data_IF_316843810308
#
_entry.id   IF_316843810308
#
_cell.length_a   1.000
_cell.length_b   1.000
_cell.length_c   1.000
_cell.angle_alpha   90.00
_cell.angle_beta   90.00
_cell.angle_gamma   90.00
#
_symmetry.space_group_name_H-M   'P 1'
#
loop_
_entity.id
_entity.type
_entity.pdbx_description
1 polymer ?
#
# COMPACT_ATOMS: atom_id res chain seq x y z
N UNK A 1 7.82 -9.11 -26.48
CA UNK A 1 8.04 -10.37 -25.62
C UNK A 1 6.72 -10.20 -24.37
N UNK A 2 6.10 -10.82 -24.33
CA UNK A 2 4.94 -11.49 -23.13
C UNK A 2 5.71 -11.74 -22.33
N UNK A 3 5.67 -10.79 -20.87
CA UNK A 3 6.08 -10.79 -19.93
C UNK A 3 5.49 -12.08 -19.09
N UNK A 4 5.51 -13.21 -18.71
CA UNK A 4 5.17 -14.50 -17.74
C UNK A 4 5.46 -13.97 -16.43
N UNK A 5 4.47 -14.79 -15.35
CA UNK A 5 4.92 -14.34 -14.09
C UNK A 5 5.83 -15.07 -13.58
N UNK A 6 6.35 -16.12 -14.00
CA UNK A 6 7.59 -17.35 -13.92
C UNK A 6 8.78 -16.08 -14.50
N UNK A 7 8.83 -15.12 -15.15
CA UNK A 7 9.75 -14.20 -15.50
C UNK A 7 9.84 -13.30 -14.59
N UNK A 8 8.85 -12.73 -13.63
CA UNK A 8 8.46 -11.78 -12.91
C UNK A 8 8.95 -11.76 -11.18
N UNK A 9 8.33 -13.62 -11.10
CA UNK A 9 9.16 -13.88 -9.54
C UNK A 9 10.11 -14.56 -9.64
N UNK A 10 11.36 -14.43 -8.81
CA UNK A 10 12.57 -14.65 -8.93
C UNK A 10 12.44 -16.33 -8.51
N UNK A 11 13.47 -17.15 -8.83
CA UNK A 11 12.99 -18.30 -7.86
C UNK A 11 13.86 -18.30 -6.49
N UNK A 12 13.22 -19.13 -5.52
CA UNK A 12 13.17 -19.20 -4.49
C UNK A 12 12.31 -17.89 -3.74
N UNK A 13 11.61 -17.06 -4.30
CA UNK A 13 11.18 -15.92 -3.66
C UNK A 13 9.77 -16.42 -3.05
N UNK A 14 8.96 -17.85 -3.30
CA UNK A 14 8.22 -18.28 -2.30
C UNK A 14 8.99 -18.80 -0.99
N UNK A 15 9.84 -19.61 -1.06
CA UNK A 15 10.62 -20.17 0.04
C UNK A 15 11.02 -18.74 1.02
N UNK A 16 11.38 -17.61 0.70
CA UNK A 16 11.65 -16.40 1.32
C UNK A 16 10.66 -15.62 1.77
N UNK A 17 9.52 -15.34 0.66
CA UNK A 17 8.26 -15.30 1.22
C UNK A 17 7.44 -15.67 2.49
N UNK A 18 7.95 -17.04 2.68
CA UNK A 18 7.76 -17.92 3.75
C UNK A 18 8.49 -18.07 5.35
N UNK A 19 9.71 -17.93 4.98
CA UNK A 19 10.80 -17.54 5.81
C UNK A 19 10.48 -16.14 6.34
N UNK A 20 9.82 -15.03 6.09
CA UNK A 20 9.77 -13.92 6.58
C UNK A 20 8.09 -13.65 6.59
N UNK A 21 7.25 -14.50 6.29
CA UNK A 21 6.10 -14.82 7.01
C UNK A 21 6.12 -15.20 8.68
N UNK A 22 6.86 -16.52 8.89
CA UNK A 22 7.16 -17.37 9.76
C UNK A 22 7.96 -15.82 10.83
N UNK A 23 8.79 -15.43 10.79
CA UNK A 23 9.62 -14.43 11.36
C UNK A 23 8.19 -13.52 12.11
N UNK A 24 7.36 -12.76 10.99
CA UNK A 24 5.96 -12.18 11.41
C UNK A 24 5.43 -12.71 12.44
N UNK A 25 4.59 -14.13 11.92
CA UNK A 25 3.76 -14.54 12.75
C UNK A 25 3.78 -15.04 13.93
N UNK A 26 5.35 -15.31 14.45
CA UNK A 26 6.08 -15.66 15.72
C UNK A 26 6.68 -14.31 16.42
N UNK A 27 6.08 -13.15 15.95
CA UNK A 27 6.77 -11.91 16.94
C UNK A 27 8.22 -11.80 16.76
N UNK A 28 8.81 -12.39 16.04
CA UNK A 28 10.26 -12.02 15.65
C UNK A 28 10.25 -10.74 15.41
N UNK A 29 10.13 -10.21 14.07
CA UNK A 29 9.90 -9.00 13.73
C UNK A 29 8.34 -8.42 13.42
N UNK A 30 7.96 -7.48 14.01
CA UNK A 30 6.64 -6.24 13.48
C UNK A 30 6.10 -6.60 12.29
N UNK A 31 7.71 -6.09 11.00
CA UNK A 31 7.66 -6.03 9.67
C UNK A 31 8.57 -6.76 8.98
N UNK A 32 7.91 -6.92 7.72
CA UNK A 32 9.20 -7.85 7.19
C UNK A 32 8.71 -7.02 5.55
N UNK A 33 10.14 -6.80 5.18
CA UNK A 33 10.47 -6.44 3.63
C UNK A 33 10.53 -7.87 2.69
N UNK A 34 9.53 -8.46 1.95
CA UNK A 34 9.63 -9.43 1.05
C UNK A 34 10.31 -9.08 -0.46
N UNK A 35 9.82 -7.88 -0.62
CA UNK A 35 10.50 -7.63 -1.97
C UNK A 35 10.63 -5.80 -1.66
N UNK A 36 11.56 -5.12 -2.36
CA UNK A 36 12.31 -3.77 -2.77
C UNK A 36 12.53 -3.66 -3.90
N UNK A 37 12.41 -2.54 -4.71
CA UNK A 37 12.43 -2.72 -6.25
C UNK A 37 14.38 -2.05 -6.45
N UNK A 38 15.17 -1.61 -5.54
CA UNK A 38 16.47 -2.39 -5.42
C UNK A 38 16.73 -1.32 -3.32
N UNK A 39 17.90 -1.89 -3.35
CA UNK A 39 18.16 -1.87 -2.09
C UNK A 39 18.19 -0.30 -0.91
N UNK A 40 18.58 0.55 -1.21
CA UNK A 40 18.18 1.37 -1.05
C UNK A 40 16.92 2.38 -0.94
N UNK A 41 15.44 1.38 -1.29
CA UNK A 41 14.88 1.93 -0.99
C UNK A 41 14.43 2.09 0.65
N UNK A 42 13.25 3.42 0.35
CA UNK A 42 12.55 4.41 0.08
C UNK A 42 13.37 5.53 -0.52
N UNK A 43 14.73 5.69 -0.60
CA UNK A 43 15.24 6.35 -1.23
C UNK A 43 14.77 6.27 -3.05
N UNK A 44 15.07 7.23 -3.61
CA UNK A 44 14.66 7.27 -5.73
C UNK A 44 16.23 6.89 -5.57
N UNK A 45 16.79 5.99 -6.69
CA UNK A 45 17.53 5.63 -7.35
C UNK A 45 18.31 7.05 -8.01
N UNK A 46 19.61 7.49 -7.93
CA UNK A 46 20.27 8.81 -8.50
C UNK A 46 19.98 10.15 -7.46
N UNK A 47 19.12 10.35 -6.38
CA UNK A 47 18.55 11.50 -5.83
C UNK A 47 19.42 11.08 -4.56
N UNK A 48 20.27 12.55 -4.10
CA UNK A 48 20.82 12.40 -3.40
C UNK A 48 20.15 12.63 -1.94
N UNK A 49 20.68 11.68 -0.76
CA UNK A 49 20.02 11.18 0.53
C UNK A 49 19.27 12.62 1.34
N UNK A 50 20.05 13.92 1.51
CA UNK A 50 19.99 14.48 1.87
C UNK A 50 19.43 15.96 1.24
N UNK A 51 18.45 15.56 0.26
CA UNK A 51 18.11 17.04 0.22
C UNK A 51 16.58 17.35 0.16
N UNK A 52 15.76 16.32 1.00
CA UNK A 52 14.51 16.45 1.34
C UNK A 52 14.50 16.50 2.91
N UNK A 53 13.81 17.41 3.61
CA UNK A 53 13.35 17.06 4.92
C UNK A 53 12.35 16.08 5.58
N UNK A 54 11.59 15.70 4.01
CA UNK A 54 10.77 14.20 4.14
C UNK A 54 10.18 13.65 3.08
N UNK A 55 9.92 12.40 3.34
CA UNK A 55 9.73 11.49 2.18
C UNK A 55 8.32 10.95 2.18
N UNK A 56 7.93 11.23 1.57
CA UNK A 56 6.26 10.81 1.40
C UNK A 56 5.88 9.67 0.49
N UNK A 57 5.61 8.53 1.02
CA UNK A 57 5.11 7.12 1.10
C UNK A 57 4.03 6.58 1.10
N UNK A 58 3.36 6.22 0.17
CA UNK A 58 2.67 5.69 -0.13
C UNK A 58 2.14 4.34 0.09
N UNK A 59 1.35 4.01 1.20
CA UNK A 59 0.77 2.46 1.68
C UNK A 59 -0.61 1.96 1.26
N UNK A 60 -0.74 0.74 0.24
CA UNK A 60 -1.73 0.44 0.25
C UNK A 60 -1.86 -0.99 0.60
N UNK A 61 -3.02 -1.11 1.97
CA UNK A 61 -2.81 -2.17 2.92
C UNK A 61 -4.28 -2.63 2.34
N UNK A 62 -4.19 -4.00 2.20
CA UNK A 62 -5.45 -4.70 1.30
C UNK A 62 -4.62 -6.74 1.86
N UNK A 63 -6.07 -6.99 1.44
CA UNK A 63 -5.91 -8.54 1.72
C UNK A 63 -5.00 -9.13 -0.12
N UNK A 64 -5.36 -8.47 -0.75
CA UNK A 64 -4.56 -8.92 -1.96
C UNK A 64 -4.74 -11.12 -2.64
N UNK A 65 -6.44 -10.79 -2.43
CA UNK A 65 -7.09 -12.18 -2.25
C UNK A 65 -7.87 -12.24 -3.78
N UNK A 66 -7.85 -11.94 -4.87
CA UNK A 66 -6.50 -11.47 -5.22
C UNK A 66 -6.32 -9.70 -5.53
N UNK A 67 -5.39 -9.61 -6.05
CA UNK A 67 -5.30 -7.79 -6.27
C UNK A 67 -6.31 -7.94 -7.34
N UNK A 68 -6.69 -6.82 -7.64
CA UNK A 68 -7.45 -6.20 -8.99
C UNK A 68 -7.19 -5.14 -9.68
N UNK A 69 -7.63 -5.17 -10.64
CA UNK A 69 -7.12 -3.66 -11.61
C UNK A 69 -7.62 -2.45 -10.22
N UNK A 70 -9.08 -2.36 -10.04
CA UNK A 70 -8.97 -1.21 -8.80
C UNK A 70 -7.94 -1.03 -7.47
N UNK A 71 -7.06 -2.05 -7.28
CA UNK A 71 -6.13 -2.13 -6.60
C UNK A 71 -4.56 -1.55 -6.90
N UNK A 72 -4.72 -1.83 -8.15
CA UNK A 72 -4.01 -0.93 -9.52
C UNK A 72 -3.87 0.22 -9.70
N UNK A 73 -5.14 0.83 -9.72
CA UNK A 73 -5.43 1.72 -9.92
C UNK A 73 -5.34 2.83 -8.56
N UNK A 74 -5.65 2.28 -7.57
CA UNK A 74 -5.35 3.06 -6.16
C UNK A 74 -4.01 3.08 -5.97
N UNK A 75 -3.36 2.07 -6.59
CA UNK A 75 -1.87 1.81 -6.37
C UNK A 75 -1.26 3.00 -7.03
N UNK A 76 -1.40 3.30 -8.29
CA UNK A 76 -1.23 3.96 -9.14
C UNK A 76 -1.68 6.15 -8.67
N UNK A 77 -2.69 6.65 -7.92
CA UNK A 77 -3.08 7.18 -7.76
C UNK A 77 -1.27 8.17 -7.31
N UNK A 78 -1.70 9.59 -7.40
CA UNK A 78 -0.72 10.70 -6.79
C UNK A 78 -1.63 11.21 -5.51
N UNK A 79 -0.03 11.51 -4.82
CA UNK A 79 -0.85 12.63 -3.70
C UNK A 79 -2.06 13.80 -3.98
N UNK A 80 -3.09 13.96 -3.28
CA UNK A 80 -4.08 15.10 -3.76
C UNK A 80 -3.17 16.36 -3.17
N UNK A 81 -4.05 17.53 -4.44
CA UNK A 81 -3.16 18.72 -3.96
C UNK A 81 -3.92 19.14 -3.06
N UNK A 82 -3.04 19.65 -2.24
CA UNK A 82 -3.68 20.60 -0.91
C UNK A 82 -4.38 21.48 -1.36
N UNK A 83 -5.51 22.02 -1.01
CA UNK A 83 -6.38 23.51 -1.36
C UNK A 83 -5.39 24.47 -1.07
N UNK A 84 -4.37 24.32 -0.32
CA UNK A 84 -3.75 25.68 0.15
C UNK A 84 -2.45 25.88 -0.96
N UNK A 85 -2.42 24.58 -1.69
CA UNK A 85 -1.51 25.19 -3.04
C UNK A 85 -1.51 25.39 -4.02
N UNK A 86 -3.61 25.26 -4.32
CA UNK A 86 -3.92 25.07 -5.79
C UNK A 86 -3.63 26.77 -6.45
N UNK A 87 -3.21 27.46 -5.15
CA UNK A 87 -3.60 29.30 -5.58
C UNK A 87 -2.27 29.83 -6.12
N UNK A 88 -0.69 29.29 -5.73
CA UNK A 88 0.29 29.88 -6.37
C UNK A 88 1.12 29.25 -7.14
N UNK A 89 1.27 28.04 -7.41
CA UNK A 89 2.29 27.40 -8.53
C UNK A 89 1.72 26.17 -9.39
N UNK A 90 2.42 26.81 -10.71
CA UNK A 90 2.07 25.61 -11.93
C UNK A 90 3.37 24.41 -11.64
N UNK A 91 3.60 24.04 -10.43
CA UNK A 91 3.88 22.91 -10.30
C UNK A 91 3.55 21.61 -10.73
N UNK A 92 4.50 20.74 -11.06
CA UNK A 92 4.31 19.08 -11.41
C UNK A 92 3.62 18.85 -10.29
N UNK A 93 2.41 18.24 -10.51
CA UNK A 93 1.37 17.15 -9.42
C UNK A 93 3.28 16.32 -8.31
N UNK A 94 2.84 16.62 -7.51
CA UNK A 94 3.99 15.82 -6.54
C UNK A 94 3.49 14.46 -6.56
N UNK A 95 4.75 13.35 -6.67
CA UNK A 95 4.36 11.96 -7.27
C UNK A 95 5.34 11.45 -5.56
N UNK A 96 4.48 10.05 -4.53
CA UNK A 96 5.35 9.50 -4.03
C UNK A 96 6.51 9.71 -3.93
N UNK A 97 7.35 9.48 -3.02
CA UNK A 97 9.01 9.27 -3.54
C UNK A 97 9.20 7.64 -3.06
N UNK A 98 8.36 6.96 -2.59
CA UNK A 98 7.88 5.86 -2.49
C UNK A 98 7.02 4.96 -2.41
N UNK A 99 6.34 3.72 -2.67
CA UNK A 99 5.56 3.30 -3.09
C UNK A 99 5.92 1.33 -2.12
N UNK A 100 4.35 1.17 -1.02
CA UNK A 100 4.24 0.07 -0.13
C UNK A 100 3.22 -0.53 -0.93
N UNK A 101 3.06 -2.00 -0.79
CA UNK A 101 2.15 -3.01 -1.16
C UNK A 101 2.20 -3.33 0.43
N UNK A 102 1.09 -3.49 1.18
CA UNK A 102 1.51 -4.20 2.58
C UNK A 102 0.43 -4.78 2.72
N UNK A 103 0.75 -6.46 3.43
CA UNK A 103 -0.27 -7.45 3.85
C UNK A 103 0.04 -7.55 5.60
N UNK A 104 -1.23 -7.15 5.98
CA UNK A 104 -1.34 -7.70 7.38
C UNK A 104 -1.58 -9.21 7.63
N UNK A 105 -1.08 -10.02 8.13
CA UNK A 105 -1.03 -11.32 8.51
C UNK A 105 -2.05 -11.39 9.53
N UNK A 106 -2.40 -10.13 10.31
CA UNK A 106 -3.81 -10.19 11.49
C UNK A 106 -4.14 -9.21 10.85
N UNK A 107 -5.56 -10.11 10.45
CA UNK A 107 -6.69 -9.10 10.49
C UNK A 107 -8.14 -9.11 11.47
N UNK A 108 -8.48 -7.84 11.75
CA UNK A 108 -9.52 -7.83 12.82
C UNK A 108 -10.95 -8.56 12.42
N UNK A 109 -11.26 -8.46 11.08
CA UNK A 109 -12.36 -9.39 10.79
C UNK A 109 -12.39 -10.62 9.99
N UNK A 110 -11.51 -10.42 9.07
CA UNK A 110 -11.21 -11.66 8.36
C UNK A 110 -10.33 -12.77 8.59
N UNK A 111 -10.77 -14.03 9.47
CA UNK A 111 -9.93 -15.46 8.96
C UNK A 111 -10.08 -15.96 7.10
N UNK A 112 -8.71 -16.44 7.66
CA UNK A 112 -8.28 -17.14 5.85
C UNK A 112 -9.80 -18.16 5.89
N UNK A 113 -10.49 -18.55 4.82
CA UNK A 113 -11.30 -19.45 4.34
C UNK A 113 -11.18 -20.44 3.66
N UNK A 114 -11.25 -21.56 3.81
CA UNK A 114 -11.18 -22.47 2.63
C UNK A 114 -11.30 -22.07 1.55
N UNK A 115 -10.11 -22.44 0.25
CA UNK A 115 -10.57 -21.56 -1.09
C UNK A 115 -9.97 -20.49 -1.25
N UNK A 116 -8.97 -19.57 -0.02
CA UNK A 116 -8.92 -18.61 -0.50
C UNK A 116 -7.17 -18.70 -0.63
N UNK A 117 -6.33 -17.89 -1.29
CA UNK A 117 -5.36 -17.89 -1.60
C UNK A 117 -4.59 -18.15 -0.56
N UNK A 118 -3.00 -18.82 -0.42
CA UNK A 118 -2.36 -18.48 0.91
C UNK A 118 -1.94 -17.14 0.91
N UNK A 119 -1.25 -17.05 1.97
CA UNK A 119 -0.14 -15.52 2.23
C UNK A 119 0.90 -15.34 1.15
N UNK A 120 1.81 -16.80 1.20
CA UNK A 120 2.66 -16.66 0.23
C UNK A 120 2.49 -16.37 -1.54
N UNK A 121 1.18 -17.05 -1.83
CA UNK A 121 0.43 -16.84 -3.03
C UNK A 121 0.26 -14.98 -3.39
N UNK A 122 -0.70 -14.67 -1.83
CA UNK A 122 -0.73 -13.35 -1.89
C UNK A 122 0.74 -12.42 -2.22
N UNK A 123 1.40 -12.97 -1.83
CA UNK A 123 2.77 -11.92 -2.01
C UNK A 123 3.24 -12.39 -3.10
N UNK A 124 3.03 -12.99 -3.44
CA UNK A 124 3.67 -13.87 -5.32
C UNK A 124 2.87 -12.47 -5.92
N UNK A 125 1.34 -12.56 -5.81
CA UNK A 125 0.64 -11.93 -6.79
C UNK A 125 0.57 -10.50 -6.56
N UNK A 126 1.54 -10.09 -5.16
CA UNK A 126 1.85 -8.63 -4.64
C UNK A 126 2.76 -8.53 -6.02
N UNK A 127 4.03 -9.16 -5.60
CA UNK A 127 4.93 -9.08 -6.90
C UNK A 127 4.50 -8.71 -7.92
N UNK A 128 4.14 -9.81 -8.55
CA UNK A 128 3.57 -8.99 -10.33
C UNK A 128 3.09 -8.07 -9.90
N UNK A 129 1.43 -7.47 -9.42
CA UNK A 129 1.29 -6.18 -9.00
C UNK A 129 2.22 -5.11 -8.89
N UNK A 130 3.49 -5.08 -8.35
CA UNK A 130 4.07 -4.13 -8.19
C UNK A 130 4.60 -4.45 -9.97
N UNK A 131 5.16 -5.48 -10.43
CA UNK A 131 5.05 -5.13 -11.76
C UNK A 131 5.14 -4.33 -12.66
N UNK A 132 3.59 -4.23 -12.34
CA UNK A 132 2.11 -3.64 -13.43
C UNK A 132 2.21 -2.43 -12.95
N UNK A 133 2.72 -1.87 -11.55
CA UNK A 133 2.45 -0.01 -11.46
C UNK A 133 3.37 0.71 -12.66
N UNK A 134 2.76 1.86 -12.68
CA UNK A 134 3.17 2.69 -13.44
C UNK A 134 4.16 3.46 -13.17
N UNK A 135 5.99 3.56 -13.71
CA UNK A 135 6.65 4.27 -13.46
C UNK A 135 6.40 5.88 -13.10
N UNK A 136 6.95 6.32 -12.19
CA UNK A 136 6.52 7.59 -12.13
C UNK A 136 6.91 8.82 -12.87
N UNK A 137 8.14 8.37 -13.82
CA UNK A 137 8.49 9.44 -14.45
C UNK A 137 8.36 9.22 -16.17
N UNK A 138 6.54 9.61 -16.58
CA UNK A 138 6.62 9.61 -18.15
C UNK A 138 6.14 10.94 -18.60
N UNK A 139 6.95 12.07 -18.02
CA UNK A 139 6.67 13.33 -18.69
C UNK A 139 7.51 12.97 -20.33
N UNK A 140 6.69 12.85 -21.04
CA UNK A 140 7.03 13.01 -22.67
C UNK A 140 8.29 13.95 -23.54
N UNK A 141 8.83 14.23 -22.35
CA UNK A 141 9.54 15.72 -22.87
C UNK A 141 11.01 15.45 -23.55
N UNK A 142 11.39 14.64 -22.94
CA UNK A 142 13.05 14.48 -24.04
C UNK A 142 12.75 12.80 -24.30
N UNK A 143 13.12 12.84 -25.67
CA UNK A 143 13.82 11.65 -26.46
C UNK A 143 14.45 10.75 -26.47
N UNK A 144 15.60 10.84 -24.58
CA UNK A 144 16.22 9.74 -24.22
C UNK A 144 15.18 9.25 -23.51
N UNK A 145 15.87 7.52 -24.03
CA UNK A 145 15.55 6.42 -23.59
C UNK A 145 16.04 6.00 -22.15
N UNK A 146 15.62 6.43 -21.13
CA UNK A 146 16.62 6.26 -19.55
C UNK A 146 16.25 4.54 -19.74
N UNK A 147 16.92 3.84 -19.22
CA UNK A 147 16.60 2.25 -18.70
C UNK A 147 15.34 2.25 -17.73
N UNK A 148 14.29 1.62 -18.40
CA UNK A 148 12.71 1.99 -17.42
C UNK A 148 12.88 1.41 -15.96
N UNK A 149 13.24 2.51 -15.47
CA UNK A 149 13.59 2.57 -13.60
C UNK A 149 12.22 2.15 -13.42
N UNK A 150 12.39 1.09 -12.68
CA UNK A 150 11.63 0.21 -12.02
C UNK A 150 11.11 1.36 -10.59
N UNK A 151 9.46 1.30 -11.14
CA UNK A 151 8.67 2.33 -9.52
C UNK A 151 9.37 2.16 -8.56
N UNK A 152 9.74 2.97 -7.30
CA UNK A 152 10.26 2.86 -6.19
C UNK A 152 9.08 2.13 -4.95
N UNK A 153 8.73 0.83 -5.57
CA UNK A 153 7.65 0.08 -4.75
C UNK A 153 8.94 -1.08 -3.65
N UNK A 154 7.99 -1.60 -2.62
CA UNK A 154 8.45 -2.37 -1.64
C UNK A 154 6.96 -3.39 -1.83
N UNK A 155 6.84 -4.56 -1.40
CA UNK A 155 5.99 -5.53 -0.76
C UNK A 155 6.66 -5.88 0.56
N UNK A 156 5.46 -5.46 1.63
CA UNK A 156 5.77 -5.80 2.94
C UNK A 156 4.82 -6.68 3.33
N UNK A 157 5.03 -7.09 5.00
CA UNK A 157 4.09 -7.78 5.82
C UNK A 157 4.23 -7.15 7.45
N UNK A 158 3.28 -6.95 7.77
CA UNK A 158 2.97 -6.23 8.96
C UNK A 158 1.96 -7.45 9.86
N UNK A 159 2.55 -7.62 11.62
CA UNK A 159 1.85 -8.09 12.55
C UNK A 159 0.56 -7.36 13.03
N UNK A 160 0.12 -6.38 12.54
CA UNK A 160 -0.79 -5.26 13.69
C UNK A 160 -2.32 -5.25 12.68
N UNK A 161 -3.01 -5.29 13.30
CA UNK A 161 -4.45 -5.20 12.76
C UNK A 161 -5.19 -3.53 12.48
N UNK A 162 -4.59 -2.90 13.29
CA UNK A 162 -5.58 -1.39 13.35
C UNK A 162 -4.60 -0.25 12.10
N UNK A 163 -4.96 0.46 11.71
CA UNK A 163 -4.67 1.33 10.72
C UNK A 163 -3.27 2.12 11.75
N UNK A 164 -3.81 2.37 12.76
CA UNK A 164 -3.04 3.06 14.11
C UNK A 164 -2.16 3.08 14.46
N UNK A 165 -2.25 1.56 14.70
CA UNK A 165 -0.79 0.82 15.05
C UNK A 165 -0.44 0.41 14.23
N UNK A 166 -0.76 0.21 12.25
CA UNK A 166 0.01 0.14 11.48
C UNK A 166 0.98 1.22 11.30
N UNK A 167 0.31 2.31 11.75
CA UNK A 167 1.56 4.11 11.20
C UNK A 167 2.86 4.01 12.13
N UNK A 168 1.93 3.82 13.60
CA UNK A 168 3.53 3.62 14.33
C UNK A 168 4.40 2.89 14.15
N UNK A 169 4.03 1.23 14.11
CA UNK A 169 5.04 0.66 13.58
C UNK A 169 5.71 0.60 12.22
N UNK A 170 4.85 1.15 10.87
CA UNK A 170 4.99 1.59 10.08
C UNK A 170 6.29 2.40 10.11
N UNK A 171 6.04 3.59 10.98
CA UNK A 171 7.15 4.93 10.97
C UNK A 171 8.44 4.10 11.82
N UNK A 172 8.39 3.37 12.98
CA UNK A 172 9.30 3.35 13.63
C UNK A 172 10.12 2.30 12.53
N UNK A 173 9.95 0.92 11.66
CA UNK A 173 10.48 0.45 11.30
C UNK A 173 11.17 1.52 9.73
N UNK A 174 10.74 1.96 8.95
CA UNK A 174 10.96 2.96 8.06
C UNK A 174 11.87 4.08 8.69
N UNK A 175 12.25 4.58 9.59
CA UNK A 175 13.39 5.62 10.83
C UNK A 175 14.53 4.76 10.72
N UNK A 176 14.21 3.27 11.08
CA UNK A 176 15.56 2.19 11.04
C UNK A 176 16.19 2.20 9.94
N UNK A 177 15.20 1.93 9.13
CA UNK A 177 15.44 1.64 7.54
C UNK A 177 16.25 2.85 6.66
N UNK A 178 15.96 3.83 7.01
CA UNK A 178 16.22 4.86 6.63
C UNK A 178 17.87 5.50 7.26
N UNK A 179 17.75 5.08 8.32
CA UNK A 179 19.34 5.68 9.36
C UNK A 179 20.03 4.55 8.75
N UNK A 180 20.01 2.89 8.36
CA UNK A 180 20.59 1.82 7.78
C UNK A 180 21.39 1.86 6.26
N UNK A 181 20.20 2.77 5.33
CA UNK A 181 20.39 3.38 4.14
C UNK A 181 21.50 4.28 4.20
N UNK A 182 21.46 5.23 4.48
CA UNK A 182 22.21 6.30 4.88
C UNK A 182 23.77 5.92 5.56
N UNK A 183 23.71 4.99 6.40
CA UNK A 183 24.93 4.37 7.37
C UNK A 183 25.61 3.83 6.17
N UNK A 184 25.40 2.99 4.90
CA UNK A 184 25.67 1.90 4.29
C UNK A 184 26.47 3.11 2.84
N UNK A 185 25.47 3.94 2.89
CA UNK A 185 26.18 5.15 1.67
C UNK A 185 27.24 5.85 1.79
N UNK A 186 27.23 6.18 3.20
CA UNK A 186 28.63 6.97 3.57
C UNK A 186 29.94 6.41 3.35
N UNK A 187 30.55 6.99 2.57
CA UNK A 187 32.05 6.55 2.49
C UNK A 187 32.98 6.67 3.83
N UNK A 188 33.74 5.72 4.42
CA UNK A 188 34.41 6.02 5.36
C UNK A 188 35.63 7.56 5.76
N UNK A 189 35.68 7.90 4.10
CA UNK A 189 36.73 9.05 4.38
C UNK A 189 35.55 10.73 4.48
N UNK A 190 35.00 10.05 4.72
CA UNK A 190 34.39 11.68 4.72
C UNK A 190 34.48 12.28 6.04
N UNK A 191 35.66 13.08 6.38
CA UNK A 191 36.08 13.86 7.75
C UNK A 191 35.14 14.51 8.39
N UNK A 192 34.80 14.24 9.89
CA UNK A 192 33.67 14.68 10.47
C UNK A 192 33.44 16.44 10.35
N UNK A 193 32.09 16.80 9.57
CA UNK A 193 31.85 18.00 9.60
C UNK A 193 30.96 17.81 10.58
N UNK A 194 30.84 18.65 11.59
CA UNK A 194 29.70 18.36 13.03
C UNK A 194 28.60 18.89 12.01
N UNK A 195 27.76 17.74 12.12
CA UNK A 195 26.46 17.86 11.67
C UNK A 195 25.57 18.27 12.46
N UNK A 196 24.61 18.51 12.95
CA UNK A 196 23.42 18.50 13.79
C UNK A 196 22.41 17.47 13.19
N UNK A 197 22.55 15.96 13.94
CA UNK A 197 22.04 15.06 13.94
C UNK A 197 20.91 14.83 13.37
N UNK A 198 19.90 15.96 13.49
CA UNK A 198 18.54 16.85 12.97
C UNK A 198 18.09 16.73 11.48
N UNK A 199 19.48 17.29 11.07
CA UNK A 199 19.07 17.03 9.72
C UNK A 199 19.84 15.92 8.85
N UNK A 200 19.74 15.13 9.02
CA UNK A 200 20.21 13.49 8.69
C UNK A 200 19.91 12.69 7.93
N UNK A 201 18.35 13.03 8.40
CA UNK A 201 17.47 11.98 8.25
C UNK A 201 16.03 12.20 7.73
N UNK A 202 15.52 11.97 6.43
CA UNK A 202 14.23 12.88 6.35
C UNK A 202 13.21 12.04 7.34
N UNK A 203 12.03 12.95 7.38
CA UNK A 203 10.93 12.20 8.07
C UNK A 203 9.80 11.02 7.09
N UNK A 204 9.93 9.85 7.16
CA UNK A 204 8.87 9.43 6.56
C UNK A 204 7.36 10.11 6.97
N UNK A 205 6.23 10.16 5.86
CA UNK A 205 5.41 10.60 5.72
C UNK A 205 4.55 9.61 5.33
N UNK A 206 3.62 9.08 5.51
CA UNK A 206 2.24 7.88 5.57
C UNK A 206 1.28 8.51 4.77
N UNK A 207 1.33 7.89 3.83
CA UNK A 207 -0.52 8.34 3.02
C UNK A 207 -1.11 6.72 2.67
N UNK A 208 -2.16 6.41 3.42
CA UNK A 208 -2.76 5.25 3.64
C UNK A 208 -3.46 5.27 2.29
N UNK A 209 -4.07 4.25 1.76
CA UNK A 209 -4.36 4.21 0.44
C UNK A 209 -5.47 3.42 0.15
N UNK A 210 -6.71 3.61 0.75
CA UNK A 210 -7.61 2.60 1.22
C UNK A 210 -8.99 2.99 0.23
N UNK A 211 -9.52 1.19 -0.04
CA UNK A 211 -11.28 1.19 -0.30
C UNK A 211 -12.48 2.12 0.46
N UNK A 212 -13.55 2.53 0.08
CA UNK A 212 -14.68 2.92 1.39
C UNK A 212 -14.75 1.75 1.95
N UNK A 213 -14.96 0.59 2.05
CA UNK A 213 -14.57 -0.25 2.88
C UNK A 213 -14.13 0.27 4.16
N UNK A 214 -12.88 -0.23 4.36
CA UNK A 214 -11.82 0.08 4.69
C UNK A 214 -11.93 1.26 5.75
N UNK A 215 -12.13 2.40 4.95
CA UNK A 215 -12.63 3.85 5.53
C UNK A 215 -13.39 3.76 6.96
N UNK A 216 -14.43 3.35 6.71
CA UNK A 216 -15.85 2.86 6.95
C UNK A 216 -14.72 1.96 8.42
N UNK A 217 -14.14 0.75 8.51
CA UNK A 217 -13.80 0.55 9.64
C UNK A 217 -12.59 1.64 10.26
N UNK A 218 -11.93 2.01 9.72
CA UNK A 218 -10.92 3.25 10.46
C UNK A 218 -12.02 3.59 11.51
N UNK A 219 -13.07 4.25 10.87
CA UNK A 219 -14.05 5.29 11.59
C UNK A 219 -14.80 4.62 12.98
N UNK A 220 -14.92 3.63 12.54
CA UNK A 220 -16.15 2.54 13.44
C UNK A 220 -15.85 2.43 14.84
N UNK A 221 -16.11 2.67 16.10
CA UNK A 221 -16.07 2.68 17.06
C UNK A 221 -16.12 1.09 17.55
N UNK A 222 -16.76 0.20 17.08
CA UNK A 222 -16.30 -1.43 17.52
C UNK A 222 -15.20 -1.85 17.34
N UNK A 223 -14.15 -1.33 16.99
CA UNK A 223 -12.65 -1.15 16.31
C UNK A 223 -11.85 -0.71 17.68
N UNK A 224 -12.28 -0.21 18.18
CA UNK A 224 -11.00 0.43 19.42
C UNK A 224 -12.42 0.03 20.96
N UNK A 225 -11.67 0.25 22.05
CA UNK A 225 -11.75 0.25 23.11
C UNK A 225 -13.24 0.75 23.88
N UNK A 226 -13.04 2.11 22.65
CA UNK A 226 -14.03 3.40 23.54
C UNK A 226 -14.43 4.23 22.20
N UNK A 227 -15.42 5.26 21.62
CA UNK A 227 -15.46 5.97 21.29
C UNK A 227 -14.36 7.03 21.34
N UNK A 228 -14.50 7.73 22.94
CA UNK A 228 -12.88 8.30 23.37
C UNK A 228 -12.49 7.97 22.41
N UNK A 229 -11.63 6.88 22.71
CA UNK A 229 -9.89 6.16 22.55
C UNK A 229 -10.27 6.26 21.01
N UNK A 230 -10.63 5.97 19.90
CA UNK A 230 -11.33 6.23 18.72
C UNK A 230 -10.74 7.52 17.85
N UNK A 231 -11.39 8.77 19.05
CA UNK A 231 -11.14 9.64 18.62
C UNK A 231 -9.77 10.65 18.97
N UNK A 232 -8.91 9.86 19.95
CA UNK A 232 -7.77 10.24 20.60
C UNK A 232 -6.78 9.89 19.45
N UNK A 233 -7.29 7.77 18.96
CA UNK A 233 -5.89 7.75 18.26
C UNK A 233 -5.96 8.16 16.78
N UNK A 234 -7.27 8.45 15.89
CA UNK A 234 -7.30 9.28 15.23
C UNK A 234 -6.51 10.39 14.63
N UNK A 235 -6.79 11.04 15.93
CA UNK A 235 -5.89 12.68 16.04
C UNK A 235 -4.27 12.42 16.34
N UNK A 236 -3.71 11.40 17.06
CA UNK A 236 -2.70 10.85 16.88
C UNK A 236 -1.77 10.44 15.33
N UNK A 237 -3.00 9.67 14.76
CA UNK A 237 -2.69 9.23 13.67
C UNK A 237 -2.43 10.43 12.46
N UNK A 238 -3.36 11.25 12.51
CA UNK A 238 -3.80 12.38 11.54
C UNK A 238 -3.70 13.60 11.72
N UNK A 239 -2.48 13.86 13.05
CA UNK A 239 -2.75 15.51 13.08
C UNK A 239 -0.96 15.59 12.80
N UNK A 240 -0.79 16.82 12.14
CA UNK A 240 0.59 17.52 11.66
C UNK A 240 1.69 16.94 12.33
N UNK A 241 1.49 17.31 14.05
CA UNK A 241 2.73 17.68 14.89
C UNK A 241 2.79 16.10 15.75
N UNK A 242 2.22 15.16 15.26
CA UNK A 242 2.06 14.10 15.57
C UNK A 242 2.40 12.86 14.60
N UNK A 243 1.85 11.86 14.07
CA UNK A 243 2.13 11.16 13.02
C UNK A 243 2.38 11.41 11.82
N UNK A 244 1.59 12.40 11.60
CA UNK A 244 1.20 13.54 9.82
C UNK A 244 0.85 12.20 8.92
N UNK A 245 0.06 11.58 9.43
CA UNK A 245 -0.42 10.79 8.52
C UNK A 245 -1.32 11.06 7.70
N UNK A 246 -1.52 10.65 6.60
CA UNK A 246 -2.79 11.07 5.09
C UNK A 246 -3.83 9.33 5.17
N UNK A 247 -4.97 10.06 4.28
CA UNK A 247 -5.37 8.63 4.02
C UNK A 247 -6.19 9.36 3.04
N UNK A 248 -6.18 8.28 1.44
CA UNK A 248 -6.86 8.64 0.51
C UNK A 248 -7.62 7.42 0.51
N UNK A 249 -9.21 7.94 -0.11
CA UNK A 249 -10.13 6.87 0.09
C UNK A 249 -10.57 6.79 -1.65
N UNK A 250 -10.05 5.45 -2.37
CA UNK A 250 -10.95 5.61 -3.67
C UNK A 250 -12.44 5.42 -3.31
N UNK A 251 -13.53 6.34 -4.36
CA UNK A 251 -14.70 6.36 -4.27
C UNK A 251 -15.26 4.85 -4.86
N UNK A 252 -16.23 4.49 -4.27
CA UNK A 252 -16.97 3.19 -4.70
C UNK A 252 -18.11 3.48 -4.83
N UNK A 253 -18.88 2.54 -5.66
CA UNK A 253 -20.38 3.17 -5.82
C UNK A 253 -21.22 1.76 -4.71
N UNK A 254 -21.99 2.39 -4.13
CA UNK A 254 -21.95 1.04 -3.14
C UNK A 254 -23.42 1.05 -3.42
N UNK A 255 -24.38 0.13 -3.44
CA UNK A 255 -25.83 -0.10 -3.55
C UNK A 255 -26.04 0.33 -2.65
N UNK A 256 -27.65 0.96 -2.89
CA UNK A 256 -28.60 1.77 -2.00
C UNK A 256 -29.05 0.92 -0.70
N UNK A 257 -28.04 0.46 -0.14
CA UNK A 257 -28.84 -0.65 1.05
C UNK A 257 -28.70 0.53 2.49
N UNK A 258 -29.91 0.94 3.01
CA UNK A 258 -30.63 2.38 3.53
C UNK A 258 -29.57 1.48 5.22
N UNK A 259 -29.05 0.84 5.58
CA UNK A 259 -28.56 0.58 7.12
C UNK A 259 -27.01 0.77 6.98
N UNK A 260 -26.47 0.43 5.90
CA UNK A 260 -25.25 1.18 4.65
C UNK A 260 -25.08 2.20 4.85
N UNK A 261 -25.89 2.95 4.39
CA UNK A 261 -26.14 4.67 4.25
C UNK A 261 -25.99 5.16 5.27
N UNK A 262 -26.71 4.52 6.49
CA UNK A 262 -26.90 5.28 8.08
C UNK A 262 -25.49 5.26 8.67
N UNK A 263 -24.69 4.33 8.69
CA UNK A 263 -23.67 3.75 9.02
C UNK A 263 -22.60 5.02 8.55
N UNK A 264 -22.67 5.31 7.13
CA UNK A 264 -22.04 6.11 6.42
C UNK A 264 -22.01 7.19 6.95
N UNK A 265 -23.01 7.77 6.95
CA UNK A 265 -23.68 9.26 7.21
C UNK A 265 -22.99 9.52 8.76
N UNK A 266 -23.05 8.79 9.79
CA UNK A 266 -22.27 8.81 11.16
C UNK A 266 -20.74 8.58 10.74
N UNK A 267 -20.25 7.85 9.91
CA UNK A 267 -18.96 7.98 9.85
C UNK A 267 -18.23 9.14 9.25
N UNK A 268 -18.81 9.99 8.63
CA UNK A 268 -18.68 10.78 7.72
C UNK A 268 -18.80 11.93 8.49
N UNK A 269 -19.50 12.03 9.78
CA UNK A 269 -19.72 12.56 10.77
C UNK A 269 -18.09 12.90 11.75
N UNK A 270 -17.86 12.36 12.12
CA UNK A 270 -16.29 11.71 12.66
C UNK A 270 -15.42 12.16 11.85
N UNK A 271 -15.43 11.71 10.55
CA UNK A 271 -14.14 12.29 9.65
C UNK A 271 -14.23 13.28 9.11
N UNK A 272 -15.77 14.35 9.17
CA UNK A 272 -15.79 15.87 9.01
C UNK A 272 -14.04 16.26 9.39
N UNK A 273 -13.87 16.35 10.72
CA UNK A 273 -12.20 16.90 11.24
C UNK A 273 -11.28 16.93 10.27
N UNK A 274 -11.28 15.43 9.94
CA UNK A 274 -9.93 15.22 9.02
C UNK A 274 -9.89 15.50 7.77
N UNK A 275 -11.24 15.24 6.87
CA UNK A 275 -11.30 16.06 5.73
C UNK A 275 -11.41 17.66 5.45
N UNK A 276 -11.73 18.62 6.55
CA UNK A 276 -11.66 19.85 6.46
C UNK A 276 -9.93 20.38 6.36
N UNK A 277 -9.30 19.72 7.13
CA UNK A 277 -7.92 19.47 6.86
C UNK A 277 -6.96 18.94 6.08
N UNK A 278 -7.92 18.39 4.91
CA UNK A 278 -7.11 17.50 3.95
C UNK A 278 -6.23 16.26 4.85
N UNK A 279 -6.72 16.00 5.33
CA UNK A 279 -5.88 14.32 6.11
C UNK A 279 -6.40 13.43 5.70
N UNK A 280 -8.01 13.47 5.31
CA UNK A 280 -8.94 12.82 4.70
C UNK A 280 -9.80 12.80 3.28
N UNK A 281 -8.86 12.11 2.43
CA UNK A 281 -9.54 12.93 0.88
C UNK A 281 -9.77 11.61 0.44
N UNK A 282 -11.05 11.90 -0.76
CA UNK A 282 -11.50 10.94 -1.27
C UNK A 282 -10.96 11.50 -3.41
N UNK A 283 -10.67 10.32 -3.85
CA UNK A 283 -10.21 10.21 -5.26
C UNK A 283 -10.95 9.81 -6.00
N UNK A 284 -11.81 9.60 -7.39
CA UNK A 284 -11.91 8.47 -8.77
C UNK A 284 -10.67 7.78 -8.77
N UNK A 285 -10.82 6.33 -8.81
CA UNK A 285 -9.86 5.76 -9.35
C UNK A 285 -10.30 5.09 -10.54
N UNK A 286 -11.56 5.85 -11.44
CA UNK A 286 -12.45 4.89 -12.78
C UNK A 286 -13.32 4.10 -12.52
N UNK A 287 -14.62 4.92 -12.95
CA UNK A 287 -15.41 4.34 -13.29
C UNK A 287 -16.17 2.87 -13.17
N UNK A 288 -15.04 2.05 -14.03
CA UNK A 288 -14.97 0.59 -13.52
C UNK A 288 -14.38 -0.15 -12.48
N UNK A 289 -13.05 0.41 -12.33
CA UNK A 289 -11.99 0.17 -11.38
C UNK A 289 -13.34 0.18 -10.05
N UNK A 290 -13.89 0.97 -9.98
CA UNK A 290 -14.88 1.36 -8.73
C UNK A 290 -15.47 0.46 -7.77
N UNK A 291 -16.11 -0.16 -9.29
CA UNK A 291 -16.98 -1.20 -8.67
C UNK A 291 -16.59 -3.01 -8.54
N UNK A 292 -14.87 -2.79 -8.98
CA UNK A 292 -13.89 -4.48 -8.98
C UNK A 292 -13.80 -4.84 -7.60
N UNK A 293 -14.06 -5.93 -7.29
CA UNK A 293 -13.78 -6.49 -5.76
C UNK A 293 -13.05 -8.34 -6.19
N UNK A 294 -12.01 -8.18 -4.87
CA UNK A 294 -11.58 -9.40 -4.90
C UNK A 294 -12.54 -10.59 -4.77
N UNK A 295 -13.70 -10.29 -4.34
CA UNK A 295 -14.80 -11.55 -3.66
C UNK A 295 -15.69 -11.85 -5.00
N UNK A 296 -15.61 -10.87 -5.98
CA UNK A 296 -16.37 -11.41 -7.31
C UNK A 296 -15.51 -12.30 -7.98
N UNK A 297 -14.29 -11.56 -8.25
CA UNK A 297 -12.68 -12.19 -8.63
C UNK A 297 -13.03 -13.67 -8.26
N UNK A 298 -13.11 -13.91 -7.12
CA UNK A 298 -13.22 -15.23 -6.38
C UNK A 298 -14.64 -16.31 -6.93
N UNK A 299 -15.51 -15.40 -6.49
CA UNK A 299 -17.15 -16.57 -7.01
C UNK A 299 -16.95 -16.44 -8.14
N UNK A 300 -16.68 -15.45 -9.57
CA UNK A 300 -16.18 -15.98 -10.66
C UNK A 300 -15.31 -17.49 -11.17
N UNK A 301 -14.05 -17.20 -10.49
CA UNK A 301 -13.48 -18.19 -10.55
C UNK A 301 -13.87 -20.12 -10.45
N UNK A 302 -14.54 -19.61 -8.98
CA UNK A 302 -15.38 -20.73 -8.46
C UNK A 302 -16.34 -21.59 -9.50
N UNK A 303 -17.12 -20.49 -9.92
CA UNK A 303 -18.30 -20.76 -11.10
C UNK A 303 -17.91 -21.32 -12.74
N UNK A 304 -16.49 -20.58 -12.74
CA UNK A 304 -15.78 -20.93 -13.93
C UNK A 304 -16.48 -19.89 -15.61
N UNK A 305 -16.24 -18.99 -14.34
CA UNK A 305 -17.17 -17.83 -15.50
C UNK A 305 -15.76 -17.00 -16.01
N UNK A 306 -15.65 -16.76 -17.18
CA UNK A 306 -13.84 -16.14 -17.44
C UNK A 306 -13.94 -14.64 -17.55
N UNK A 307 -15.40 -14.11 -17.32
CA UNK A 307 -15.41 -12.73 -17.53
C UNK A 307 -14.15 -12.27 -16.01
N UNK A 308 -14.00 -12.84 -15.03
CA UNK A 308 -13.01 -12.47 -14.13
C UNK A 308 -11.93 -11.86 -14.40
N UNK A 309 -11.28 -12.08 -15.64
CA UNK A 309 -9.93 -11.75 -16.21
C UNK A 309 -9.81 -10.28 -16.74
N UNK A 310 -10.79 -9.94 -16.65
CA UNK A 310 -10.99 -8.34 -16.78
C UNK A 310 -10.83 -7.28 -15.56
N UNK A 311 -10.86 -8.54 -14.25
CA UNK A 311 -11.04 -7.72 -13.41
C UNK A 311 -9.59 -7.19 -12.63
N UNK A 312 -8.86 -8.44 -13.11
CA UNK A 312 -7.27 -8.29 -12.77
C UNK A 312 -6.24 -8.14 -13.99
N UNK A 313 -5.08 -7.69 -13.91
CA UNK A 313 -3.59 -7.90 -14.92
C UNK A 313 -3.65 -9.01 -15.11
N UNK A 314 -2.89 -9.33 -16.78
CA UNK A 314 -2.87 -10.72 -17.34
C UNK A 314 -1.72 -10.86 -16.47
N UNK A 315 -1.03 -10.91 -15.86
CA UNK A 315 -0.02 -11.55 -15.37
C UNK A 315 -0.14 -12.42 -13.94
N UNK A 316 -1.46 -11.81 -13.32
CA UNK A 316 -2.45 -12.03 -12.19
C UNK A 316 -3.38 -13.12 -12.60
N UNK A 317 -3.80 -13.09 -13.62
CA UNK A 317 -4.50 -13.73 -14.05
C UNK A 317 -4.13 -15.28 -14.83
N UNK A 318 -3.28 -15.18 -15.51
CA UNK A 318 -1.85 -15.99 -15.52
C UNK A 318 -1.56 -16.59 -14.20
N UNK A 319 -1.02 -16.48 -13.08
CA UNK A 319 -1.05 -16.87 -12.05
C UNK A 319 -1.98 -17.89 -11.19
N UNK A 320 -3.10 -17.22 -11.52
CA UNK A 320 -4.23 -17.79 -10.67
C UNK A 320 -4.52 -18.91 -11.91
N UNK A 321 -4.36 -18.85 -12.87
CA UNK A 321 -4.83 -20.28 -13.87
C UNK A 321 -3.74 -21.42 -13.37
N UNK A 322 -2.60 -20.88 -13.77
CA UNK A 322 -1.11 -22.01 -13.45
C UNK A 322 -1.43 -22.25 -11.98
N UNK A 323 -1.87 -21.72 -10.95
CA UNK A 323 -2.00 -22.25 -9.62
C UNK A 323 -2.80 -22.88 -9.46
N UNK A 324 -3.92 -22.90 -10.26
CA UNK A 324 -5.14 -24.01 -9.93
C UNK A 324 -6.20 -22.73 -8.66
N UNK A 325 -5.60 -21.42 -8.44
CA UNK A 325 -6.33 -21.07 -7.13
C UNK A 325 -7.20 -20.65 -7.35
N UNK A 326 -8.34 -20.73 -6.46
CA UNK A 326 -10.00 -20.10 -6.33
C UNK A 326 -10.94 -21.26 -7.26
N UNK A 327 -9.87 -22.41 -7.59
CA UNK A 327 -10.96 -23.26 -8.49
C UNK A 327 -12.29 -23.75 -7.70
N UNK A 328 -12.09 -24.29 -6.34
CA UNK A 328 -13.21 -25.00 -5.87
C UNK A 328 -12.57 -26.58 -5.65
N UNK A 329 -11.42 -27.00 -6.46
CA UNK A 329 -11.05 -27.98 -5.92
C UNK A 329 -10.36 -28.43 -4.44
N UNK A 330 -11.14 -28.67 -3.54
CA UNK A 330 -10.62 -29.18 -2.60
C UNK A 330 -9.50 -30.38 -2.72
N UNK A 331 -8.02 -29.83 -2.62
CA UNK A 331 -7.44 -31.14 -2.91
C UNK A 331 -7.52 -32.04 -1.55
N UNK A 332 -7.72 -33.24 -1.61
CA UNK A 332 -8.15 -33.86 -0.51
C UNK A 332 -6.75 -34.47 -0.01
N UNK A 333 -6.31 -33.54 1.21
CA UNK A 333 -4.80 -34.44 1.21
C UNK A 333 -4.69 -35.57 2.35
#
# INVERSE_FOLDING_TARGET
>A
MINTPASIIPPGFASHALQLLQRVQHGISPVELVYAAHEHWPFRPGHAVHTRPSLHISVLDASFNPPTLAHLALANSFPPLSHQRSLATSAPAESYDARMLLLSVRNADKVLKPGDATFVQRLEMMRLLSHDMRSIETSESSGVSFPQMSDNVAVAIIDEPTFVGKSTVLLHFLKKRLAAVVESSSSPNSTSINRDASYLFPSPKLTFLLGSDTLIRLFSPRYYPSEQVMVQMLRTFLSPDKEDCRVVCAYRNVSADKTFQETQDTIMEVACEFMTSDRVVFIDIGAEEQNYSSSEVRAKVAARDGEWKQLVTDVIANFIIRGDIYSGSAREE
#
